data_IF_298699578589
#
_entry.id   IF_298699578589
#
_cell.length_a   1.000
_cell.length_b   1.000
_cell.length_c   1.000
_cell.angle_alpha   90.00
_cell.angle_beta   90.00
_cell.angle_gamma   90.00
#
_symmetry.space_group_name_H-M   'P 1'
#
loop_
_entity.id
_entity.type
_entity.pdbx_description
1 polymer ?
#
# COMPACT_ATOMS: atom_id res chain seq x y z
N UNK A 1 22.84 3.63 16.58
CA UNK A 1 21.98 4.80 15.69
C UNK A 1 22.82 4.37 14.51
N UNK A 2 21.91 3.30 13.88
CA UNK A 2 22.34 2.62 12.38
C UNK A 2 21.00 3.85 11.42
N UNK A 3 21.59 3.73 10.55
CA UNK A 3 21.86 5.33 9.57
C UNK A 3 20.79 5.60 8.88
N UNK A 4 20.48 6.89 8.63
CA UNK A 4 19.81 7.98 7.82
C UNK A 4 20.03 7.53 6.07
N UNK A 5 20.60 7.04 5.88
CA UNK A 5 20.88 6.47 4.56
C UNK A 5 19.95 5.67 4.05
N UNK A 6 19.31 4.88 5.02
CA UNK A 6 18.64 3.84 4.24
C UNK A 6 16.98 4.65 4.06
N UNK A 7 16.54 6.05 4.83
CA UNK A 7 15.60 6.06 4.63
C UNK A 7 15.35 7.05 3.48
N UNK A 8 16.80 7.85 3.68
CA UNK A 8 16.76 8.63 2.53
C UNK A 8 16.63 7.83 1.17
N UNK A 9 17.44 7.09 0.96
CA UNK A 9 17.87 6.47 -0.35
C UNK A 9 16.15 5.70 -0.79
N UNK A 10 15.49 5.07 0.24
CA UNK A 10 13.93 4.75 0.00
C UNK A 10 13.09 5.74 -0.46
N UNK A 11 13.18 6.87 0.74
CA UNK A 11 12.81 8.12 -0.14
C UNK A 11 13.03 8.52 -1.85
N UNK A 12 13.72 8.31 -2.21
CA UNK A 12 14.44 8.49 -3.47
C UNK A 12 13.97 8.10 -4.72
N UNK A 13 14.14 5.98 -4.10
CA UNK A 13 13.49 5.18 -4.92
C UNK A 13 11.94 5.35 -5.01
N UNK A 14 10.99 5.62 -3.76
CA UNK A 14 9.51 5.89 -3.90
C UNK A 14 9.16 7.26 -4.37
N UNK A 15 10.36 8.17 -5.01
CA UNK A 15 9.84 9.50 -5.62
C UNK A 15 9.36 10.26 -4.36
N UNK A 16 9.35 10.41 -2.96
CA UNK A 16 9.29 11.01 -2.16
C UNK A 16 10.36 12.00 -1.50
N UNK A 17 10.32 12.79 -0.10
CA UNK A 17 11.37 13.57 0.05
C UNK A 17 11.49 12.68 1.78
N UNK A 18 12.91 12.41 2.27
CA UNK A 18 12.88 11.75 3.37
C UNK A 18 11.92 11.91 4.50
N UNK A 19 11.40 13.97 4.76
CA UNK A 19 10.62 14.42 5.69
C UNK A 19 8.73 13.61 5.25
N UNK A 20 8.45 13.68 4.02
CA UNK A 20 7.21 12.87 3.36
C UNK A 20 7.52 11.35 4.05
N UNK A 21 8.68 10.33 3.65
CA UNK A 21 8.41 9.18 3.79
C UNK A 21 8.36 9.25 5.91
N UNK A 22 9.48 9.91 6.51
CA UNK A 22 9.06 10.17 8.27
C UNK A 22 8.02 10.33 8.44
N UNK A 23 7.16 11.05 7.77
CA UNK A 23 5.90 11.38 7.98
C UNK A 23 4.93 10.17 8.36
N UNK A 24 4.77 9.62 7.19
CA UNK A 24 4.04 8.61 6.85
C UNK A 24 4.70 7.44 7.73
N UNK A 25 5.70 6.62 7.91
CA UNK A 25 6.13 5.84 9.09
C UNK A 25 5.18 6.40 10.15
N UNK A 26 5.70 7.80 10.44
CA UNK A 26 4.61 7.87 11.82
C UNK A 26 3.04 7.89 11.85
N UNK A 27 2.56 7.39 10.61
CA UNK A 27 1.22 7.18 10.50
C UNK A 27 0.91 8.78 10.49
N UNK A 28 1.09 9.66 9.73
CA UNK A 28 0.97 11.10 9.44
C UNK A 28 0.53 11.00 7.84
N UNK A 29 -0.40 10.92 7.47
CA UNK A 29 -0.45 11.00 6.08
C UNK A 29 -1.48 9.70 5.64
N UNK A 30 -2.12 9.72 4.63
CA UNK A 30 -3.26 8.26 4.19
C UNK A 30 -1.83 8.10 2.50
N UNK A 31 -1.34 7.10 2.42
CA UNK A 31 -0.82 7.09 1.04
C UNK A 31 -1.59 6.85 -0.08
N UNK A 32 -1.45 6.66 -0.91
CA UNK A 32 -2.16 6.42 -2.37
C UNK A 32 -1.76 5.61 -2.96
N UNK A 33 -2.61 4.17 -3.26
CA UNK A 33 -2.59 3.22 -4.33
C UNK A 33 -1.31 3.30 -4.84
N UNK A 34 -0.78 4.23 -5.87
CA UNK A 34 0.41 4.69 -6.52
C UNK A 34 1.51 4.92 -5.48
N UNK A 35 1.65 5.29 -4.88
CA UNK A 35 2.19 5.97 -3.78
C UNK A 35 2.74 4.04 -2.99
N UNK A 36 2.03 3.10 -2.12
CA UNK A 36 2.25 1.86 -2.14
C UNK A 36 2.70 1.03 -3.06
N UNK A 37 2.59 1.55 -4.36
CA UNK A 37 3.39 0.47 -5.37
C UNK A 37 4.85 0.82 -5.46
N UNK A 38 5.07 1.44 -5.45
CA UNK A 38 6.55 2.84 -5.94
C UNK A 38 7.13 2.23 -4.20
N UNK A 39 6.55 2.14 -3.21
CA UNK A 39 7.49 1.32 -1.60
C UNK A 39 7.54 -0.13 -1.94
N UNK A 40 6.50 -0.14 -2.23
CA UNK A 40 6.53 -2.19 -2.61
C UNK A 40 8.17 -2.04 -3.47
N UNK A 41 8.04 -1.21 -4.19
CA UNK A 41 8.96 -1.93 -5.54
C UNK A 41 10.34 -1.25 -4.90
N UNK A 42 10.89 -0.49 -4.05
CA UNK A 42 12.15 0.71 -3.52
C UNK A 42 12.81 -0.50 -2.44
N UNK A 43 11.55 -1.52 -1.81
CA UNK A 43 11.76 -2.20 -0.56
C UNK A 43 11.73 -4.15 -1.49
N UNK A 44 12.22 -3.36 -2.89
CA UNK A 44 11.84 -5.41 -2.76
C UNK A 44 10.61 -6.32 -2.90
N UNK A 45 9.85 -5.55 -3.11
CA UNK A 45 8.89 -6.88 -1.83
C UNK A 45 7.57 -6.25 -2.65
N UNK A 46 6.27 -7.59 -2.79
CA UNK A 46 5.15 -7.86 -3.13
C UNK A 46 3.99 -6.43 -2.44
N UNK A 47 3.47 -5.57 -3.19
CA UNK A 47 2.08 -4.87 -2.63
C UNK A 47 0.73 -5.99 -3.09
N UNK A 48 0.71 -6.19 -1.74
CA UNK A 48 -0.72 -7.46 -2.02
C UNK A 48 -2.04 -6.35 -1.27
N UNK A 49 -2.95 -6.11 -2.07
CA UNK A 49 -4.08 -5.33 -2.24
C UNK A 49 -5.42 -5.99 -2.34
N UNK A 50 -5.99 -6.74 -1.16
CA UNK A 50 -6.82 -7.83 -0.85
C UNK A 50 -8.05 -6.89 -0.68
N UNK A 51 -9.66 -7.12 -1.44
CA UNK A 51 -10.51 -6.41 -0.89
C UNK A 51 -11.63 -7.42 -0.66
N UNK A 52 -12.65 -7.48 0.66
CA UNK A 52 -13.66 -8.56 0.37
C UNK A 52 -14.67 -7.25 0.98
N UNK A 53 -16.07 -8.01 1.02
CA UNK A 53 -17.07 -7.14 1.14
C UNK A 53 -17.60 -7.32 2.38
N UNK A 54 -18.10 -5.81 2.57
CA UNK A 54 -18.01 -5.39 4.70
C UNK A 54 -19.17 -6.33 4.63
N UNK A 55 -19.83 -7.25 4.17
CA UNK A 55 -20.98 -8.20 4.86
C UNK A 55 -21.04 -9.21 4.02
N UNK A 56 -22.01 -10.04 4.04
CA UNK A 56 -22.77 -11.46 3.67
C UNK A 56 -23.25 -11.07 2.16
N UNK A 57 -22.57 -12.18 1.13
CA UNK A 57 -22.49 -11.98 -0.19
C UNK A 57 -23.84 -12.90 -0.36
N UNK A 58 -24.96 -12.19 -0.67
CA UNK A 58 -26.19 -13.21 -0.96
C UNK A 58 -25.95 -13.33 -2.68
N UNK A 59 -25.92 -15.44 -2.03
CA UNK A 59 -25.98 -15.77 -3.49
C UNK A 59 -27.31 -16.39 -3.54
N UNK A 60 -27.76 -15.86 -4.51
CA UNK A 60 -29.27 -16.30 -5.09
C UNK A 60 -29.01 -17.33 -6.17
N UNK A 61 -29.31 -18.23 -5.72
CA UNK A 61 -29.60 -19.43 -7.09
C UNK A 61 -30.66 -18.62 -7.60
N UNK A 62 -30.72 -19.02 -9.13
CA UNK A 62 -30.75 -18.75 -9.91
C UNK A 62 -32.04 -20.04 -10.90
N UNK A 63 -33.01 -20.91 -10.41
CA UNK A 63 -33.50 -21.67 -11.40
C UNK A 63 -33.87 -21.13 -13.00
N UNK A 64 -33.11 -21.44 -13.89
CA UNK A 64 -33.69 -21.43 -15.31
C UNK A 64 -34.63 -21.61 -15.40
N UNK A 65 -35.58 -20.94 -16.19
CA UNK A 65 -37.03 -21.65 -16.42
C UNK A 65 -37.03 -22.55 -17.55
N UNK A 66 -37.59 -23.63 -17.60
CA UNK A 66 -37.95 -24.91 -18.21
C UNK A 66 -38.15 -24.52 -19.70
#
# INVERSE_FOLDING_TARGET
>A
MLPSQKQERLATEAGMTQGALSRMECGRGVPTLPLLERLAAALSSNLLISMSPHGGVPVVFKALPR
#
